data_IF_040274006050
#
_entry.id   IF_040274006050
#
_cell.length_a   1.000
_cell.length_b   1.000
_cell.length_c   1.000
_cell.angle_alpha   90.00
_cell.angle_beta   90.00
_cell.angle_gamma   90.00
#
_symmetry.space_group_name_H-M   'P 1'
#
loop_
_entity.id
_entity.type
_entity.pdbx_description
1 polymer ?
#
# COMPACT_ATOMS: atom_id res chain seq x y z
N UNK A 1 -6.93 29.31 0.16
CA UNK A 1 -7.69 28.18 -0.98
C UNK A 1 -7.76 26.60 0.34
N UNK A 2 -9.12 26.62 0.21
CA UNK A 2 -8.99 25.32 1.57
C UNK A 2 -8.70 23.96 -0.12
N UNK A 3 -8.31 23.06 1.05
CA UNK A 3 -7.47 21.43 0.13
C UNK A 3 -8.40 20.78 -0.73
N UNK A 4 -8.19 20.81 -1.92
CA UNK A 4 -8.81 20.01 -2.68
C UNK A 4 -9.65 18.59 -1.82
N UNK A 5 -10.43 18.00 -1.98
CA UNK A 5 -11.27 17.26 -1.84
C UNK A 5 -10.97 15.65 -2.67
N UNK A 6 -9.92 15.73 -3.30
CA UNK A 6 -9.56 14.55 -4.31
C UNK A 6 -10.11 13.20 -4.06
N UNK A 7 -11.05 12.30 -4.88
CA UNK A 7 -11.11 11.47 -4.03
C UNK A 7 -10.98 10.48 -5.09
N UNK A 8 -11.60 8.76 -5.01
CA UNK A 8 -11.37 7.52 -6.19
C UNK A 8 -12.40 7.52 -6.83
N UNK A 9 -13.69 8.21 -6.26
CA UNK A 9 -14.78 8.57 -7.45
C UNK A 9 -14.48 9.72 -7.49
N UNK A 10 -14.75 10.63 -8.76
CA UNK A 10 -15.73 11.88 -8.45
C UNK A 10 -16.97 12.20 -7.96
N UNK A 11 -17.08 13.69 -7.69
CA UNK A 11 -18.19 14.75 -6.55
C UNK A 11 -18.74 15.54 -7.23
N UNK A 12 -19.84 16.40 -6.87
CA UNK A 12 -20.32 17.29 -7.15
C UNK A 12 -19.75 18.29 -6.17
N UNK A 13 -19.66 19.96 -6.33
CA UNK A 13 -19.19 20.24 -5.50
C UNK A 13 -20.70 20.64 -4.65
N UNK A 14 -20.84 21.63 -3.23
CA UNK A 14 -21.86 21.62 -2.67
C UNK A 14 -22.05 23.10 -3.29
N UNK A 15 -23.14 23.93 -2.51
CA UNK A 15 -23.78 24.74 -2.84
C UNK A 15 -22.26 25.95 -1.96
N UNK A 16 -22.00 25.75 -0.83
CA UNK A 16 -20.80 26.18 -0.16
C UNK A 16 -19.64 25.87 -0.62
N UNK A 17 -19.29 24.90 -1.48
CA UNK A 17 -18.00 25.06 -2.05
C UNK A 17 -18.04 25.71 -3.51
N UNK A 18 -18.88 26.05 -4.12
CA UNK A 18 -18.98 26.58 -5.62
C UNK A 18 -18.49 28.00 -5.43
N UNK A 19 -17.97 28.69 -4.21
CA UNK A 19 -17.05 30.04 -4.39
C UNK A 19 -15.43 29.57 -5.02
N UNK A 20 -15.07 28.46 -4.70
CA UNK A 20 -13.85 27.71 -5.33
C UNK A 20 -13.48 27.65 -6.70
N UNK A 21 -14.93 27.92 -7.87
CA UNK A 21 -14.65 28.73 -8.72
C UNK A 21 -14.01 29.57 -9.05
N UNK A 22 -14.03 30.54 -8.71
CA UNK A 22 -13.33 32.07 -8.44
C UNK A 22 -12.02 32.05 -8.42
N UNK A 23 -11.57 30.90 -7.67
CA UNK A 23 -10.22 30.55 -7.97
C UNK A 23 -9.78 29.96 -9.26
N UNK A 24 -10.79 29.55 -9.86
CA UNK A 24 -10.22 28.67 -11.29
C UNK A 24 -9.79 29.58 -12.03
N UNK A 25 -8.90 29.52 -13.12
CA UNK A 25 -8.33 29.93 -14.34
C UNK A 25 -9.78 30.28 -15.14
N UNK A 26 -10.29 31.80 -14.93
CA UNK A 26 -11.69 32.25 -15.60
C UNK A 26 -11.22 31.71 -17.34
N UNK A 27 -10.29 31.71 -18.04
CA UNK A 27 -10.23 31.65 -19.04
C UNK A 27 -9.37 30.52 -19.68
N UNK A 28 -9.71 29.58 -20.45
CA UNK A 28 -8.59 28.37 -20.73
C UNK A 28 -7.80 29.32 -22.26
N UNK A 29 -6.51 29.57 -21.51
CA UNK A 29 -5.18 30.30 -22.73
C UNK A 29 -4.34 29.16 -23.15
N UNK A 30 -3.99 28.82 -24.16
CA UNK A 30 -2.94 28.32 -24.78
C UNK A 30 -1.50 29.61 -24.63
N UNK A 31 -0.15 29.28 -23.58
CA UNK A 31 0.62 30.19 -23.25
C UNK A 31 2.24 28.90 -23.40
N UNK A 32 2.79 29.00 -24.71
CA UNK A 32 3.42 28.52 -24.90
C UNK A 32 3.36 26.70 -25.33
N UNK A 33 2.36 26.69 -25.89
CA UNK A 33 1.90 25.03 -26.80
C UNK A 33 1.66 24.87 -25.03
N UNK A 34 0.96 25.05 -23.62
CA UNK A 34 0.14 24.36 -22.58
C UNK A 34 -0.80 25.28 -22.31
N UNK A 35 -1.81 24.63 -21.67
CA UNK A 35 -3.22 25.36 -20.98
C UNK A 35 -2.71 26.18 -20.00
N UNK A 36 -3.33 27.16 -19.53
CA UNK A 36 -3.17 27.70 -18.23
C UNK A 36 -1.52 29.07 -18.39
N UNK A 37 -1.88 30.31 -18.05
CA UNK A 37 -0.41 31.11 -18.28
C UNK A 37 0.76 30.12 -17.01
N UNK A 38 0.41 29.43 -16.20
CA UNK A 38 1.34 29.14 -14.70
C UNK A 38 1.07 27.66 -15.04
N UNK A 39 2.14 27.06 -13.84
CA UNK A 39 1.81 25.55 -13.31
C UNK A 39 0.95 25.51 -12.64
N UNK A 40 0.77 26.87 -11.68
CA UNK A 40 -0.03 27.13 -10.45
C UNK A 40 -1.43 27.02 -10.97
N UNK A 41 -1.50 27.31 -11.72
CA UNK A 41 -3.05 27.21 -12.60
C UNK A 41 -3.28 26.55 -12.86
N UNK A 42 -2.29 25.23 -14.14
CA UNK A 42 -2.84 24.39 -14.13
C UNK A 42 -2.67 23.22 -13.21
N UNK A 43 -2.16 23.16 -12.33
CA UNK A 43 -2.46 21.90 -10.81
C UNK A 43 -3.66 22.50 -10.61
N UNK A 44 -3.97 23.44 -10.55
CA UNK A 44 -5.53 24.25 -9.77
C UNK A 44 -6.69 23.47 -10.37
N UNK A 45 -6.41 23.90 -11.53
CA UNK A 45 -7.50 23.54 -12.68
C UNK A 45 -7.33 21.80 -12.60
N UNK A 46 -6.22 21.39 -12.91
CA UNK A 46 -6.68 20.05 -13.03
C UNK A 46 -7.00 19.24 -11.77
N UNK A 47 -6.46 19.78 -10.29
CA UNK A 47 -7.03 19.49 -9.30
C UNK A 47 -8.93 19.29 -8.96
N UNK A 48 -9.16 20.71 -9.66
CA UNK A 48 -10.46 20.99 -9.26
C UNK A 48 -11.52 19.63 -10.47
N UNK A 49 -10.78 19.58 -11.66
CA UNK A 49 -11.48 18.87 -12.43
C UNK A 49 -10.98 17.10 -11.93
N UNK A 50 -10.30 16.35 -11.36
CA UNK A 50 -10.05 15.53 -10.69
C UNK A 50 -10.99 15.37 -8.95
N UNK A 51 -11.49 16.40 -8.69
CA UNK A 51 -12.68 16.21 -7.68
C UNK A 51 -13.43 16.16 -8.17
N UNK A 52 -14.16 16.58 -9.12
CA UNK A 52 -15.29 16.21 -10.40
C UNK A 52 -15.52 14.33 -11.08
N UNK A 53 -14.22 14.34 -11.53
CA UNK A 53 -14.10 12.83 -12.42
C UNK A 53 -13.35 11.43 -11.14
N UNK A 54 -12.67 12.31 -10.05
CA UNK A 54 -12.22 11.32 -9.72
C UNK A 54 -10.78 10.49 -9.66
N UNK A 55 -10.36 10.37 -9.12
CA UNK A 55 -8.69 9.12 -9.32
C UNK A 55 -9.07 8.70 -10.17
N UNK A 56 -9.79 7.35 -10.25
CA UNK A 56 -10.30 5.90 -11.21
C UNK A 56 -10.37 6.46 -12.60
N UNK A 57 -10.92 7.12 -12.92
CA UNK A 57 -11.10 7.71 -14.15
C UNK A 57 -9.69 8.76 -14.48
N UNK A 58 -9.41 9.27 -13.95
CA UNK A 58 -8.26 9.98 -14.13
C UNK A 58 -7.30 9.17 -14.69
N UNK A 59 -6.81 8.04 -13.78
CA UNK A 59 -5.83 6.96 -14.03
C UNK A 59 -6.11 6.52 -15.61
N UNK A 60 -7.43 5.72 -16.03
CA UNK A 60 -7.83 5.68 -17.44
C UNK A 60 -7.54 6.37 -18.93
N UNK A 61 -6.74 8.05 -18.06
CA UNK A 61 -6.78 8.46 -19.29
C UNK A 61 -5.21 8.62 -19.54
N UNK A 62 -4.38 8.00 -19.22
CA UNK A 62 -2.85 7.94 -19.70
C UNK A 62 -2.84 6.39 -19.16
N UNK A 63 -1.33 6.04 -19.53
CA UNK A 63 -0.88 4.64 -19.58
C UNK A 63 -0.54 4.40 -18.38
N UNK A 64 -0.94 3.43 -17.66
CA UNK A 64 -1.01 2.56 -16.26
C UNK A 64 0.93 3.15 -15.30
N UNK A 65 1.66 3.01 -16.45
CA UNK A 65 3.34 3.21 -16.15
C UNK A 65 3.87 4.53 -15.33
N UNK A 66 3.13 5.20 -16.52
CA UNK A 66 3.26 6.87 -16.29
C UNK A 66 2.23 6.91 -14.81
N UNK A 67 1.79 6.56 -14.76
CA UNK A 67 0.83 7.34 -13.07
C UNK A 67 1.85 6.25 -12.07
N UNK A 68 2.20 5.15 -12.46
CA UNK A 68 3.13 4.37 -11.48
C UNK A 68 4.65 4.98 -11.14
N UNK A 69 5.16 5.54 -12.05
CA UNK A 69 6.50 6.47 -11.99
C UNK A 69 6.28 7.35 -11.01
N UNK A 70 5.28 8.26 -11.68
CA UNK A 70 5.08 9.50 -10.79
C UNK A 70 4.93 9.75 -9.18
N UNK A 71 3.71 8.72 -9.02
CA UNK A 71 3.56 8.20 -7.74
C UNK A 71 5.26 7.45 -7.00
N UNK A 72 5.53 7.00 -7.60
CA UNK A 72 7.58 6.51 -6.59
C UNK A 72 8.32 7.82 -6.70
N UNK A 73 8.34 8.52 -7.63
CA UNK A 73 9.35 10.22 -7.47
C UNK A 73 8.18 10.75 -6.65
N UNK A 74 6.89 11.14 -6.20
CA UNK A 74 6.59 11.84 -5.02
C UNK A 74 6.55 11.21 -3.75
N UNK A 75 6.83 9.65 -3.69
CA UNK A 75 7.08 9.05 -2.50
C UNK A 75 8.98 9.28 -1.69
N UNK A 76 9.55 9.75 -3.04
CA UNK A 76 10.61 10.01 -2.69
C UNK A 76 10.69 11.40 -2.06
N UNK A 77 9.97 12.13 -2.23
CA UNK A 77 10.26 13.87 -2.46
C UNK A 77 9.22 13.81 -1.13
N UNK A 78 8.20 13.04 -0.26
CA UNK A 78 7.79 13.28 1.17
C UNK A 78 9.11 12.83 1.87
N UNK A 79 9.48 14.28 2.36
CA UNK A 79 9.92 13.51 3.85
C UNK A 79 9.42 12.76 5.17
N UNK A 80 9.41 11.59 4.82
CA UNK A 80 8.17 11.03 5.58
C UNK A 80 8.82 10.66 7.00
N UNK A 81 10.16 11.46 7.49
CA UNK A 81 10.65 11.49 8.63
C UNK A 81 10.21 12.57 9.45
N UNK A 82 9.61 14.02 8.91
CA UNK A 82 8.95 15.15 9.18
C UNK A 82 7.61 14.63 9.60
N UNK A 83 6.96 14.02 9.24
CA UNK A 83 5.29 13.62 9.35
C UNK A 83 5.00 12.66 10.70
N UNK A 84 3.93 13.60 11.60
CA UNK A 84 3.90 13.21 13.00
C UNK A 84 3.20 11.68 12.85
N UNK A 85 3.35 11.18 13.45
CA UNK A 85 2.93 9.36 13.44
C UNK A 85 1.78 9.63 14.26
N UNK A 86 0.50 9.28 13.94
CA UNK A 86 -0.97 8.99 13.96
C UNK A 86 -1.48 7.94 14.14
N UNK A 87 -1.51 6.65 15.29
CA UNK A 87 -1.71 5.88 15.66
C UNK A 87 -1.14 4.55 15.32
N UNK A 88 -1.69 3.17 15.81
CA UNK A 88 -1.11 2.28 15.89
C UNK A 88 -0.82 1.58 14.46
N UNK A 89 -1.40 2.19 13.20
CA UNK A 89 -1.15 1.06 12.40
C UNK A 89 -0.26 1.38 10.95
N UNK A 90 0.84 0.98 11.69
CA UNK A 90 2.58 1.72 11.41
C UNK A 90 3.08 0.40 10.35
N UNK A 91 2.31 -0.15 9.74
CA UNK A 91 2.64 -1.18 8.70
C UNK A 91 3.15 -0.94 7.71
N UNK A 92 3.10 0.54 6.98
CA UNK A 92 3.03 1.01 5.72
C UNK A 92 4.39 1.90 5.53
N UNK A 93 5.24 2.31 6.10
CA UNK A 93 6.19 3.50 5.70
C UNK A 93 7.61 3.04 4.81
N UNK A 94 7.93 3.74 4.01
CA UNK A 94 8.84 3.33 2.81
C UNK A 94 10.44 2.95 3.18
N UNK A 95 10.32 3.30 4.35
CA UNK A 95 11.56 2.96 5.12
C UNK A 95 11.47 1.36 5.47
N UNK A 96 10.61 1.27 6.11
CA UNK A 96 10.39 -0.70 5.92
C UNK A 96 10.39 -1.25 4.18
N UNK A 97 10.36 -0.55 3.62
CA UNK A 97 10.23 -1.11 2.35
C UNK A 97 11.33 -0.92 1.73
N UNK A 98 12.55 -0.45 2.31
CA UNK A 98 14.13 -0.78 2.10
C UNK A 98 14.46 -1.65 2.73
N UNK A 99 13.89 -1.93 3.59
CA UNK A 99 14.48 -3.31 4.41
C UNK A 99 13.60 -4.51 3.34
N UNK A 100 15.27 -5.22 3.42
CA UNK A 100 14.13 -6.87 3.08
C UNK A 100 13.46 -7.51 3.73
N UNK A 101 12.64 -8.51 3.03
CA UNK A 101 11.78 -9.04 4.46
C UNK A 101 11.86 -9.35 5.34
N UNK A 102 13.22 -10.02 5.91
CA UNK A 102 14.05 -10.52 6.54
C UNK A 102 14.25 -9.43 7.93
N UNK A 103 14.56 -8.18 7.05
CA UNK A 103 15.31 -6.67 7.89
C UNK A 103 13.72 -6.48 8.91
N UNK A 104 13.04 -6.37 7.70
CA UNK A 104 11.43 -6.35 8.13
C UNK A 104 10.40 -6.83 9.38
N UNK A 105 10.69 -8.45 9.57
CA UNK A 105 10.55 -9.12 10.20
C UNK A 105 11.04 -8.93 11.69
N UNK A 106 13.07 -8.70 11.44
CA UNK A 106 13.44 -8.50 12.66
C UNK A 106 13.27 -7.15 13.34
N UNK A 107 13.24 -5.70 12.41
CA UNK A 107 12.50 -4.99 12.91
C UNK A 107 10.72 -5.19 13.77
N UNK A 108 10.12 -5.84 13.32
CA UNK A 108 8.58 -6.19 14.04
C UNK A 108 9.10 -7.05 15.22
N UNK A 109 9.97 -8.06 15.20
CA UNK A 109 10.09 -8.32 16.54
C UNK A 109 10.33 -7.90 17.67
N UNK A 110 11.43 -6.69 17.40
CA UNK A 110 12.24 -5.89 18.12
C UNK A 110 11.06 -4.61 18.71
N UNK A 111 10.81 -4.23 17.87
CA UNK A 111 9.05 -3.18 18.24
C UNK A 111 8.09 -3.63 19.07
N UNK A 112 7.56 -5.25 18.60
CA UNK A 112 7.38 -6.32 19.92
C UNK A 112 7.97 -6.17 21.33
N UNK A 113 9.50 -6.18 21.19
CA UNK A 113 9.92 -6.58 22.46
C UNK A 113 9.70 -5.09 23.52
N UNK A 114 10.22 -4.03 22.79
CA UNK A 114 9.84 -2.80 23.16
C UNK A 114 8.90 -2.37 23.72
N UNK A 115 7.31 -2.84 23.11
CA UNK A 115 6.03 -2.88 23.68
C UNK A 115 5.86 -3.73 24.78
N UNK A 116 6.19 -5.20 24.94
CA UNK A 116 6.05 -6.25 26.06
C UNK A 116 7.07 -5.36 27.55
N UNK A 117 8.00 -4.96 26.90
CA UNK A 117 8.80 -4.03 28.02
C UNK A 117 8.54 -2.50 28.82
N UNK A 118 7.68 -2.19 27.66
CA UNK A 118 7.29 -0.93 28.58
C UNK A 118 5.55 -0.98 29.02
N UNK A 119 5.25 -1.63 29.55
CA UNK A 119 4.44 -2.16 30.16
C UNK A 119 3.18 -2.11 29.89
N UNK A 120 1.54 -2.81 30.83
CA UNK A 120 0.39 -2.16 30.31
C UNK A 120 0.43 -0.42 30.44
N UNK A 121 0.44 0.37 29.71
CA UNK A 121 0.01 1.48 29.89
C UNK A 121 -1.16 2.09 30.74
N UNK A 122 -0.70 2.57 32.17
CA UNK A 122 -1.39 2.68 33.27
C UNK A 122 -2.57 4.20 32.21
N UNK A 123 -3.68 3.82 32.32
CA UNK A 123 -4.81 4.79 31.58
C UNK A 123 -5.23 5.47 33.07
N UNK A 124 -4.08 7.03 33.26
CA UNK A 124 -4.68 7.83 33.74
C UNK A 124 -5.47 8.61 33.54
N UNK A 125 -6.93 8.46 33.71
CA UNK A 125 -8.14 9.32 33.38
C UNK A 125 -8.16 9.85 34.62
N UNK A 126 -7.62 11.45 34.53
CA UNK A 126 -8.70 12.72 34.99
C UNK A 126 -8.84 13.64 33.91
N UNK A 127 -10.31 14.20 33.92
CA UNK A 127 -10.72 15.64 33.92
C UNK A 127 -10.00 16.22 32.22
N UNK A 128 -11.13 16.68 31.25
CA UNK A 128 -11.77 17.45 31.03
C UNK A 128 -12.83 17.23 29.90
N UNK A 129 -13.96 17.96 30.40
CA UNK A 129 -15.39 17.75 29.83
C UNK A 129 -15.28 18.52 28.38
N UNK A 130 -15.05 17.28 27.27
CA UNK A 130 -15.41 17.97 25.96
C UNK A 130 -16.68 16.54 25.21
N UNK A 131 -18.14 17.49 24.77
CA UNK A 131 -19.29 17.11 24.04
C UNK A 131 -18.46 16.65 22.98
N UNK A 132 -17.92 15.35 22.87
CA UNK A 132 -18.04 14.74 21.48
C UNK A 132 -19.12 14.36 20.97
N UNK A 133 -19.61 15.00 19.67
CA UNK A 133 -20.76 14.57 19.30
C UNK A 133 -20.34 13.05 18.22
N UNK A 134 -21.08 11.59 19.07
CA UNK A 134 -21.11 10.25 18.62
C UNK A 134 -21.44 10.52 16.81
N UNK A 135 -21.02 10.81 16.38
CA UNK A 135 -20.64 10.55 15.07
C UNK A 135 -20.68 8.61 14.63
N UNK A 136 -21.27 8.19 14.58
CA UNK A 136 -21.10 6.55 14.39
C UNK A 136 -20.50 6.03 13.04
N UNK A 137 -19.03 6.05 13.46
CA UNK A 137 -18.10 5.54 12.76
C UNK A 137 -18.81 4.77 11.82
N UNK A 138 -18.26 4.44 10.25
CA UNK A 138 -19.19 4.13 9.26
C UNK A 138 -18.72 2.32 9.64
N UNK A 139 -20.08 1.95 9.33
CA UNK A 139 -19.62 0.18 9.68
C UNK A 139 -18.78 0.11 8.40
N UNK A 140 -17.16 -0.78 8.67
CA UNK A 140 -17.33 -0.94 7.67
C UNK A 140 -18.03 -2.13 7.56
N UNK A 141 -18.15 -2.89 6.15
CA UNK A 141 -18.84 -3.73 5.61
C UNK A 141 -18.46 -5.05 5.87
N UNK A 142 -19.29 -6.24 6.28
CA UNK A 142 -19.32 -7.44 6.73
C UNK A 142 -17.99 -7.94 5.64
N UNK A 143 -18.00 -7.90 4.35
CA UNK A 143 -17.06 -8.27 3.29
C UNK A 143 -15.90 -7.40 3.39
N UNK A 144 -15.44 -6.58 3.78
CA UNK A 144 -14.43 -6.00 4.15
C UNK A 144 -13.92 -6.40 5.30
N UNK A 145 -14.16 -6.77 6.34
CA UNK A 145 -13.53 -7.31 7.44
C UNK A 145 -12.88 -8.64 7.58
N UNK A 146 -13.96 -9.50 6.68
CA UNK A 146 -13.44 -10.91 6.19
C UNK A 146 -12.44 -10.69 5.27
N UNK A 147 -12.43 -9.98 4.26
CA UNK A 147 -11.35 -9.90 3.38
C UNK A 147 -10.23 -9.40 4.30
N UNK A 148 -10.24 -8.48 5.48
CA UNK A 148 -8.57 -7.83 6.05
C UNK A 148 -8.72 -9.01 6.97
N UNK A 149 -9.31 -9.96 7.22
CA UNK A 149 -8.95 -10.95 8.53
C UNK A 149 -8.25 -11.94 7.29
N UNK A 150 -8.62 -12.56 6.20
CA UNK A 150 -7.91 -13.41 5.52
C UNK A 150 -6.94 -12.44 4.97
N UNK A 151 -6.77 -11.45 4.95
CA UNK A 151 -5.34 -10.83 4.38
C UNK A 151 -4.17 -10.79 5.92
N UNK A 152 -4.52 -10.52 6.86
CA UNK A 152 -4.15 -10.90 8.12
C UNK A 152 -3.68 -12.10 8.27
N UNK A 153 -4.06 -12.86 8.35
CA UNK A 153 -3.94 -14.35 8.00
C UNK A 153 -3.08 -14.66 7.44
N UNK A 154 -2.88 -14.44 5.97
CA UNK A 154 -2.17 -14.94 4.82
C UNK A 154 -0.46 -13.92 5.21
N UNK A 155 -0.63 -12.87 5.58
CA UNK A 155 0.94 -11.98 5.78
C UNK A 155 1.02 -12.97 7.03
N UNK A 156 0.46 -13.39 8.32
CA UNK A 156 0.94 -13.87 9.35
C UNK A 156 1.69 -15.22 9.28
N UNK A 157 0.94 -15.89 8.52
CA UNK A 157 1.60 -17.51 7.61
C UNK A 157 3.11 -17.16 6.76
N UNK A 158 2.54 -16.18 5.92
CA UNK A 158 4.27 -15.63 5.26
C UNK A 158 5.36 -15.33 6.40
N UNK A 159 4.94 -14.90 7.50
CA UNK A 159 5.90 -14.40 8.17
C UNK A 159 6.26 -15.13 8.97
N UNK A 160 5.49 -16.20 9.40
CA UNK A 160 5.63 -17.70 10.29
C UNK A 160 7.31 -18.17 9.05
N UNK A 161 6.67 -18.33 7.90
CA UNK A 161 7.09 -19.48 6.91
C UNK A 161 8.59 -18.73 6.73
N UNK A 162 8.69 -17.50 6.83
CA UNK A 162 9.90 -16.93 6.41
C UNK A 162 11.13 -17.05 7.50
N UNK A 163 10.78 -17.50 8.57
CA UNK A 163 11.48 -17.77 9.85
C UNK A 163 11.77 -18.97 9.63
N UNK A 164 11.57 -19.90 9.11
CA UNK A 164 11.83 -21.31 9.01
C UNK A 164 13.15 -21.12 7.66
N UNK A 165 13.92 -22.60 8.06
CA UNK A 165 14.92 -23.46 6.89
C UNK A 165 14.59 -23.34 5.55
N UNK A 166 13.10 -23.96 5.72
CA UNK A 166 12.42 -24.51 4.29
C UNK A 166 12.11 -22.90 3.33
N UNK A 167 11.65 -21.73 3.77
CA UNK A 167 12.06 -20.69 3.41
C UNK A 167 13.40 -20.21 2.55
N UNK A 168 14.20 -20.35 3.44
CA UNK A 168 16.22 -20.02 2.87
C UNK A 168 16.34 -20.85 2.13
N UNK A 169 15.69 -22.41 1.93
CA UNK A 169 16.25 -23.39 0.66
C UNK A 169 15.31 -22.58 -1.01
N UNK A 170 14.14 -22.48 -0.37
CA UNK A 170 12.86 -22.00 -1.64
C UNK A 170 13.77 -20.18 -2.34
N UNK A 171 13.87 -19.83 -0.78
CA UNK A 171 14.62 -18.13 -1.65
C UNK A 171 15.99 -18.75 -2.38
N UNK A 172 17.01 -19.33 -2.18
CA UNK A 172 18.02 -20.14 -2.93
C UNK A 172 17.93 -20.82 -4.01
N UNK A 173 16.66 -21.50 -4.19
CA UNK A 173 16.34 -21.78 -5.64
C UNK A 173 16.02 -20.54 -6.52
N UNK A 174 15.07 -19.90 -5.94
CA UNK A 174 14.90 -18.57 -6.60
C UNK A 174 15.72 -17.91 -7.32
N UNK A 175 16.54 -17.59 -6.18
CA UNK A 175 17.97 -17.07 -7.29
C UNK A 175 18.37 -17.19 -8.06
N UNK A 176 18.23 -18.29 -8.85
CA UNK A 176 18.31 -18.88 -10.20
C UNK A 176 17.58 -18.15 -11.38
N UNK A 177 16.28 -17.70 -10.95
CA UNK A 177 15.51 -16.99 -11.59
C UNK A 177 16.09 -15.22 -11.99
N UNK A 178 17.30 -15.13 -11.42
CA UNK A 178 17.53 -13.33 -11.87
C UNK A 178 16.52 -12.36 -11.62
N UNK A 179 15.77 -12.26 -10.83
CA UNK A 179 15.22 -10.98 -9.90
C UNK A 179 15.70 -10.31 -9.38
N UNK A 180 15.71 -8.86 -9.69
CA UNK A 180 16.85 -8.13 -8.72
C UNK A 180 16.31 -8.20 -7.54
N UNK A 181 14.92 -8.16 -7.02
CA UNK A 181 14.84 -8.66 -5.57
C UNK A 181 14.14 -9.64 -5.45
N UNK A 182 15.01 -10.73 -5.34
CA UNK A 182 14.70 -12.08 -4.97
C UNK A 182 13.69 -12.40 -3.83
N UNK A 183 13.89 -11.97 -2.86
CA UNK A 183 13.48 -11.99 -1.58
C UNK A 183 11.61 -11.39 -1.91
N UNK A 184 11.62 -10.14 -2.28
CA UNK A 184 10.07 -9.66 -2.55
C UNK A 184 9.66 -10.35 -3.15
N UNK A 185 10.11 -10.86 -4.32
CA UNK A 185 9.62 -11.65 -6.01
C UNK A 185 9.08 -12.84 -5.33
N UNK A 186 9.49 -14.03 -4.27
CA UNK A 186 9.62 -15.25 -3.74
C UNK A 186 8.22 -14.48 -2.41
N UNK A 187 8.32 -13.80 -1.59
CA UNK A 187 6.92 -13.49 -1.28
C UNK A 187 5.64 -12.65 -1.41
N UNK A 188 5.75 -11.95 -2.65
CA UNK A 188 4.94 -12.34 -3.83
C UNK A 188 4.11 -13.62 -4.40
N UNK A 189 5.17 -14.23 -4.89
CA UNK A 189 4.69 -15.56 -5.73
C UNK A 189 4.28 -16.61 -4.65
N UNK A 190 4.61 -16.70 -3.52
CA UNK A 190 4.20 -17.23 -2.19
C UNK A 190 2.79 -17.26 -2.11
N UNK A 191 2.28 -15.78 -2.32
CA UNK A 191 0.99 -15.64 -1.79
C UNK A 191 -0.30 -14.95 -2.45
N UNK A 192 0.29 -15.61 -4.13
CA UNK A 192 -0.73 -15.31 -5.39
C UNK A 192 -0.72 -17.14 -5.82
N UNK A 193 -2.33 -17.10 -6.55
CA UNK A 193 -2.74 -18.29 -6.75
C UNK A 193 -1.65 -18.26 -8.21
N UNK A 194 -1.03 -19.68 -8.25
CA UNK A 194 -0.45 -20.17 -9.10
C UNK A 194 -0.91 -21.35 -9.63
N UNK A 195 -1.07 -20.92 -11.08
CA UNK A 195 -2.15 -21.72 -11.75
C UNK A 195 -1.99 -23.19 -12.33
N UNK A 196 -0.21 -23.34 -12.16
CA UNK A 196 0.01 -24.49 -12.49
C UNK A 196 -0.23 -25.53 -11.03
N UNK A 197 -0.21 -24.88 -10.02
CA UNK A 197 0.06 -25.51 -8.98
C UNK A 197 -1.55 -25.32 -8.31
N UNK A 198 -2.66 -25.26 -9.44
CA UNK A 198 -4.07 -25.08 -8.44
C UNK A 198 -4.53 -24.36 -7.16
N UNK A 199 -3.30 -23.79 -6.54
CA UNK A 199 -3.59 -22.91 -4.96
C UNK A 199 -2.27 -22.30 -5.04
N UNK A 200 -2.61 -21.49 -3.94
CA UNK A 200 -1.73 -20.50 -3.39
C UNK A 200 0.02 -21.12 -3.08
N UNK A 201 0.63 -21.08 -3.20
CA UNK A 201 2.19 -21.67 -2.70
C UNK A 201 2.30 -21.93 -1.65
N UNK A 202 1.98 -20.66 -1.16
CA UNK A 202 1.71 -20.93 1.04
C UNK A 202 0.94 -21.64 1.59
N UNK A 203 -0.52 -22.37 0.69
CA UNK A 203 -0.48 -24.04 1.16
C UNK A 203 -0.31 -24.59 1.10
N UNK A 204 0.85 -24.95 0.03
CA UNK A 204 1.39 -26.20 -0.20
C UNK A 204 2.22 -26.22 1.20
N UNK A 205 2.89 -25.08 1.96
CA UNK A 205 3.88 -25.41 2.62
C UNK A 205 3.41 -26.20 3.87
N UNK A 206 2.32 -25.67 4.30
CA UNK A 206 1.68 -26.65 5.48
C UNK A 206 1.38 -27.97 5.23
N UNK A 207 1.81 -28.77 3.91
CA UNK A 207 1.65 -29.97 3.29
C UNK A 207 2.80 -30.85 3.81
N UNK A 208 2.65 -32.24 3.64
CA UNK A 208 3.83 -33.27 3.52
C UNK A 208 4.57 -33.01 1.99
N UNK A 209 5.67 -32.92 1.79
CA UNK A 209 6.48 -32.63 1.14
C UNK A 209 6.63 -31.76 -0.26
N UNK A 210 5.54 -30.67 0.56
CA UNK A 210 5.14 -29.22 -0.21
C UNK A 210 6.23 -28.04 0.05
N UNK A 211 7.16 -28.88 -0.12
CA UNK A 211 8.97 -28.05 0.23
C UNK A 211 9.50 -28.35 -0.87
N UNK A 212 9.41 -29.89 -1.27
CA UNK A 212 10.38 -30.56 -2.14
C UNK A 212 9.37 -30.01 -3.77
N UNK A 213 8.21 -30.06 -3.62
CA UNK A 213 7.30 -29.71 -4.89
C UNK A 213 7.18 -28.57 -4.99
N UNK A 214 7.16 -27.27 -4.35
CA UNK A 214 7.43 -25.89 -4.88
C UNK A 214 9.18 -25.64 -5.17
N UNK A 215 10.06 -26.48 -5.00
CA UNK A 215 11.16 -26.18 -5.27
C UNK A 215 11.74 -26.88 -6.75
N UNK A 216 11.16 -27.92 -6.75
CA UNK A 216 10.92 -28.69 -8.30
C UNK A 216 9.68 -27.60 -9.10
N UNK A 217 9.03 -27.38 -8.76
CA UNK A 217 8.32 -25.99 -9.51
C UNK A 217 9.35 -25.14 -9.86
N UNK A 218 9.89 -24.12 -9.20
CA UNK A 218 10.76 -22.87 -8.89
C UNK A 218 11.33 -23.56 -9.96
N UNK A 219 12.38 -24.88 -9.96
CA UNK A 219 13.35 -25.13 -10.82
C UNK A 219 13.19 -25.29 -12.61
N UNK A 220 11.95 -25.89 -12.92
CA UNK A 220 10.77 -25.89 -13.74
C UNK A 220 10.66 -24.22 -14.48
N UNK A 221 10.51 -23.18 -13.37
CA UNK A 221 10.45 -22.09 -13.83
C UNK A 221 11.81 -21.69 -14.35
N UNK A 222 12.66 -21.88 -13.75
CA UNK A 222 13.75 -21.70 -14.32
C UNK A 222 14.58 -22.13 -15.36
N UNK A 223 14.34 -23.47 -15.62
CA UNK A 223 14.38 -23.98 -16.93
C UNK A 223 13.79 -23.76 -18.46
N UNK A 224 12.50 -23.49 -18.01
CA UNK A 224 11.64 -23.36 -18.70
C UNK A 224 11.01 -24.55 -19.55
N UNK A 225 10.63 -25.01 -18.68
CA UNK A 225 10.30 -26.77 -18.48
C UNK A 225 8.72 -26.92 -18.10
N UNK A 226 7.93 -26.46 -19.05
CA UNK A 226 6.69 -26.41 -18.99
C UNK A 226 5.84 -27.61 -19.97
#
# INVERSE_FOLDING_TARGET
MEPLDIRLLGRPWSAEEMHRHHDLPGRLEIVGGKLCLDDTQRALLLGALLEHVGARRAVSLGSLQVWEAAIAERREEVDWDAMRAVGAEQFWRPATQRLSFSERLELKADVRKLRAARGPRRSTRACAGRIRRNRPKPAISSEIRTFLVAQRSLMRRLEAFAATPAYAQLLNVSRMLGAHDTEAWLADWLIQPAVTLGCTPLDLVDQPDGIALLSDHLTRVAYGTY
#
